data_IF_078019518169
#
_entry.id   IF_078019518169
#
_cell.length_a   1.000
_cell.length_b   1.000
_cell.length_c   1.000
_cell.angle_alpha   90.00
_cell.angle_beta   90.00
_cell.angle_gamma   90.00
#
_symmetry.space_group_name_H-M   'P 1'
#
loop_
_entity.id
_entity.type
_entity.pdbx_description
1 polymer ?
#
# COMPACT_ATOMS: atom_id res chain seq x y z
N UNK A 1 34.60 -24.64 -23.40
CA UNK A 1 34.12 -25.25 -22.23
C UNK A 1 33.46 -24.17 -21.22
N UNK A 2 33.15 -23.85 -20.14
CA UNK A 2 31.96 -24.50 -20.40
C UNK A 2 31.34 -23.47 -19.54
N UNK A 3 29.82 -22.40 -19.88
CA UNK A 3 29.29 -21.44 -19.52
C UNK A 3 29.32 -22.08 -18.02
N UNK A 4 29.89 -21.19 -16.62
CA UNK A 4 29.49 -21.53 -15.26
C UNK A 4 29.41 -20.54 -14.64
N UNK A 5 28.20 -19.74 -14.71
CA UNK A 5 27.63 -18.39 -14.42
C UNK A 5 26.30 -18.58 -14.10
N UNK A 6 25.52 -19.48 -14.44
CA UNK A 6 24.20 -19.77 -13.72
C UNK A 6 24.18 -20.28 -12.18
N UNK A 7 25.02 -19.05 -11.43
CA UNK A 7 24.77 -19.14 -10.02
C UNK A 7 23.47 -18.90 -9.81
N UNK A 8 22.72 -19.54 -9.28
CA UNK A 8 21.38 -19.85 -8.11
C UNK A 8 21.04 -18.72 -7.76
N UNK A 9 20.44 -18.26 -8.67
CA UNK A 9 19.62 -16.99 -8.58
C UNK A 9 18.42 -17.48 -7.48
N UNK A 10 18.32 -16.78 -6.14
CA UNK A 10 17.96 -17.36 -5.02
C UNK A 10 16.89 -16.03 -5.08
N UNK A 11 15.34 -16.57 -4.83
CA UNK A 11 14.20 -15.44 -4.50
C UNK A 11 13.55 -15.64 -3.04
N UNK A 12 13.58 -14.73 -2.19
CA UNK A 12 13.07 -15.27 -1.15
C UNK A 12 11.27 -15.24 -1.56
N UNK A 13 10.66 -15.71 -0.76
CA UNK A 13 9.40 -15.82 -1.22
C UNK A 13 8.61 -16.19 0.43
N UNK A 14 7.72 -15.83 0.91
CA UNK A 14 7.45 -15.69 2.44
C UNK A 14 8.44 -15.67 3.25
N UNK A 15 9.82 -14.83 3.51
CA UNK A 15 10.74 -14.68 4.32
C UNK A 15 11.85 -16.65 4.12
N UNK A 16 11.36 -16.97 2.92
CA UNK A 16 12.51 -18.60 2.92
C UNK A 16 13.41 -18.18 1.41
N UNK A 17 14.48 -18.87 1.19
CA UNK A 17 14.76 -18.51 0.19
C UNK A 17 14.61 -20.05 -0.48
N UNK A 18 14.64 -19.58 -1.86
CA UNK A 18 14.56 -20.46 -2.69
C UNK A 18 14.74 -20.64 -3.88
N UNK A 19 16.17 -21.38 -4.47
CA UNK A 19 16.81 -21.54 -5.57
C UNK A 19 15.65 -21.67 -7.06
N UNK A 20 15.68 -20.45 -7.76
CA UNK A 20 15.12 -20.55 -9.38
C UNK A 20 15.18 -21.78 -10.26
N UNK A 21 16.10 -22.46 -10.04
CA UNK A 21 16.82 -24.21 -10.76
C UNK A 21 15.70 -24.83 -9.90
N UNK A 22 15.15 -24.66 -8.26
CA UNK A 22 14.31 -25.91 -7.91
C UNK A 22 13.31 -25.40 -8.01
N UNK A 23 12.70 -25.01 -8.37
CA UNK A 23 10.97 -23.57 -9.22
C UNK A 23 10.48 -24.78 -10.16
N UNK A 24 9.52 -25.26 -10.32
CA UNK A 24 9.03 -25.37 -11.55
C UNK A 24 8.28 -24.35 -12.16
N UNK A 25 8.09 -24.67 -13.66
CA UNK A 25 7.91 -23.46 -14.63
C UNK A 25 6.52 -22.65 -14.02
N UNK A 26 5.22 -23.52 -13.70
CA UNK A 26 4.42 -22.98 -13.10
C UNK A 26 4.66 -22.24 -11.80
N UNK A 27 5.29 -22.21 -10.84
CA UNK A 27 5.63 -22.12 -9.89
C UNK A 27 6.35 -20.31 -10.06
N UNK A 28 7.14 -20.53 -11.26
CA UNK A 28 7.85 -19.31 -11.69
C UNK A 28 6.99 -18.24 -12.55
N UNK A 29 5.92 -18.53 -13.26
CA UNK A 29 5.12 -17.75 -13.47
C UNK A 29 3.99 -17.46 -12.80
N UNK A 30 3.63 -18.12 -11.38
CA UNK A 30 2.99 -17.23 -10.04
C UNK A 30 3.99 -16.35 -9.18
N UNK A 31 4.76 -16.34 -9.77
CA UNK A 31 6.00 -15.59 -8.80
C UNK A 31 5.67 -14.49 -9.60
N UNK A 32 5.80 -14.29 -11.06
CA UNK A 32 5.96 -12.70 -11.57
C UNK A 32 4.33 -12.62 -11.52
N UNK A 33 3.71 -13.28 -11.80
CA UNK A 33 2.03 -12.99 -11.69
C UNK A 33 2.00 -11.65 -10.31
N UNK A 34 2.64 -12.75 -9.03
CA UNK A 34 2.44 -11.74 -7.70
C UNK A 34 3.07 -10.55 -7.71
N UNK A 35 4.40 -10.77 -8.08
CA UNK A 35 4.77 -9.34 -8.19
C UNK A 35 4.23 -8.56 -8.63
N UNK A 36 3.82 -8.47 -10.15
CA UNK A 36 2.53 -7.43 -10.55
C UNK A 36 1.34 -7.12 -9.77
N UNK A 37 0.86 -8.40 -9.48
CA UNK A 37 -0.09 -7.75 -8.68
C UNK A 37 0.48 -6.97 -7.27
N UNK A 38 1.24 -7.03 -6.75
CA UNK A 38 1.96 -6.34 -5.58
C UNK A 38 2.36 -4.95 -5.82
N UNK A 39 2.90 -4.69 -7.29
CA UNK A 39 3.42 -3.50 -8.04
C UNK A 39 1.67 -2.55 -7.57
N UNK A 40 1.10 -3.15 -8.22
CA UNK A 40 -0.74 -2.66 -8.68
C UNK A 40 -0.62 -1.96 -7.66
N UNK A 41 -0.84 -2.77 -6.32
CA UNK A 41 -1.31 -2.72 -4.29
C UNK A 41 -0.96 -1.69 -4.10
N UNK A 42 0.80 -1.70 -4.54
CA UNK A 42 1.48 -0.08 -3.70
C UNK A 42 1.19 1.12 -4.68
N UNK A 43 1.27 1.16 -5.72
CA UNK A 43 0.03 1.94 -6.89
C UNK A 43 -0.91 2.18 -6.09
N UNK A 44 -2.18 1.68 -5.81
CA UNK A 44 -3.28 2.12 -5.42
C UNK A 44 -3.19 2.51 -3.81
N UNK A 45 -2.18 2.02 -3.20
CA UNK A 45 -2.17 3.06 -2.29
C UNK A 45 -1.53 4.39 -1.71
N UNK A 46 -0.90 4.48 -2.66
CA UNK A 46 -0.28 5.51 -3.19
C UNK A 46 -1.15 6.34 -3.44
N UNK A 47 -2.14 6.09 -4.24
CA UNK A 47 -3.34 7.12 -4.79
C UNK A 47 -4.58 7.31 -3.98
N UNK A 48 -4.74 6.42 -2.65
CA UNK A 48 -5.71 5.93 -1.98
C UNK A 48 -4.73 7.21 -0.92
N UNK A 49 -3.66 7.25 -0.54
CA UNK A 49 -2.73 8.42 0.63
C UNK A 49 -3.05 9.74 -0.19
N UNK A 50 -3.15 9.68 -1.22
CA UNK A 50 -2.76 11.15 -2.04
C UNK A 50 -4.34 11.82 -1.99
N UNK A 51 -5.31 10.95 -1.75
CA UNK A 51 -6.69 11.35 -1.79
C UNK A 51 -7.28 11.45 -0.36
N UNK A 52 -6.45 10.62 0.17
CA UNK A 52 -6.80 10.80 2.18
C UNK A 52 -6.18 12.70 2.42
N UNK A 53 -5.54 12.99 1.97
CA UNK A 53 -4.50 13.80 2.53
C UNK A 53 -5.92 15.09 1.28
N UNK A 54 -6.40 15.36 0.34
CA UNK A 54 -7.14 15.97 -0.09
C UNK A 54 -8.46 16.19 1.00
N UNK A 55 -9.25 14.78 0.81
CA UNK A 55 -10.52 14.41 1.69
C UNK A 55 -9.80 15.41 2.67
N UNK A 56 -9.08 15.26 3.44
CA UNK A 56 -8.80 15.62 4.90
C UNK A 56 -8.78 17.28 4.27
N UNK A 57 -8.15 18.04 3.87
CA UNK A 57 -8.09 19.56 3.29
C UNK A 57 -9.64 19.94 2.88
N UNK A 58 -10.21 19.16 2.27
CA UNK A 58 -11.75 19.56 1.88
C UNK A 58 -12.67 19.96 3.17
N UNK A 59 -12.03 18.49 4.12
CA UNK A 59 -13.13 18.27 5.10
C UNK A 59 -12.57 19.37 6.40
N UNK A 60 -11.81 19.81 6.52
CA UNK A 60 -10.99 21.09 7.15
C UNK A 60 -11.50 22.63 6.63
N UNK A 61 -11.12 22.43 5.11
CA UNK A 61 -12.08 23.94 4.79
C UNK A 61 -13.30 24.16 4.85
N UNK A 62 -14.49 22.97 4.44
CA UNK A 62 -15.84 22.87 4.58
C UNK A 62 -16.05 23.10 6.38
N UNK A 63 -15.36 22.80 7.19
CA UNK A 63 -15.44 23.23 8.78
C UNK A 63 -14.80 24.88 8.94
N UNK A 64 -14.24 25.31 8.21
CA UNK A 64 -13.94 26.59 8.86
C UNK A 64 -15.38 28.03 7.72
N UNK A 65 -16.05 26.83 6.80
CA UNK A 65 -17.17 27.76 6.23
C UNK A 65 -18.89 27.65 6.57
N UNK A 66 -18.36 26.41 7.62
CA UNK A 66 -20.05 26.26 8.24
C UNK A 66 -19.86 27.24 9.66
N UNK A 67 -21.09 27.63 9.70
CA UNK A 67 -21.39 28.00 10.80
C UNK A 67 -21.56 27.76 12.38
N UNK A 68 -21.05 28.32 13.36
CA UNK A 68 -20.42 28.03 14.53
C UNK A 68 -22.30 26.86 15.29
N UNK A 69 -21.64 25.60 14.96
CA UNK A 69 -22.84 24.73 15.72
C UNK A 69 -23.32 25.70 16.56
N UNK A 70 -24.66 25.19 16.96
CA UNK A 70 -25.42 26.21 18.18
C UNK A 70 -25.11 25.36 18.97
N UNK A 71 -25.02 24.26 19.68
CA UNK A 71 -24.81 23.21 20.23
C UNK A 71 -23.20 23.26 21.38
N UNK A 72 -22.77 24.58 20.88
CA UNK A 72 -20.90 24.99 21.60
C UNK A 72 -21.42 25.79 22.63
N UNK A 73 -22.50 26.44 22.75
CA UNK A 73 -22.75 27.48 23.68
C UNK A 73 -23.44 27.12 25.12
N UNK A 74 -23.74 26.17 25.37
CA UNK A 74 -24.78 25.84 26.59
C UNK A 74 -23.75 25.32 27.71
N UNK A 75 -22.70 24.96 27.78
CA UNK A 75 -21.68 24.60 28.69
C UNK A 75 -20.94 25.41 29.60
N UNK A 76 -21.58 26.62 29.55
CA UNK A 76 -20.88 27.75 30.64
C UNK A 76 -21.63 28.25 31.59
N UNK A 77 -22.88 27.88 32.48
CA UNK A 77 -23.55 28.12 33.43
C UNK A 77 -24.00 26.72 33.98
N UNK A 78 -23.28 25.88 34.78
CA UNK A 78 -23.12 25.01 36.04
C UNK A 78 -22.81 25.52 37.27
N UNK A 79 -24.00 26.05 38.05
CA UNK A 79 -23.95 25.97 39.01
C UNK A 79 -23.42 26.02 40.60
#
# INVERSE_FOLDING_TARGET
>A
MSQENAASQKINIDGQEYAVSDLNEKARNLIVNLRVAEQELARLQQQTALVQTARMAYANALKAELPPSPTATEDKFSF
#
